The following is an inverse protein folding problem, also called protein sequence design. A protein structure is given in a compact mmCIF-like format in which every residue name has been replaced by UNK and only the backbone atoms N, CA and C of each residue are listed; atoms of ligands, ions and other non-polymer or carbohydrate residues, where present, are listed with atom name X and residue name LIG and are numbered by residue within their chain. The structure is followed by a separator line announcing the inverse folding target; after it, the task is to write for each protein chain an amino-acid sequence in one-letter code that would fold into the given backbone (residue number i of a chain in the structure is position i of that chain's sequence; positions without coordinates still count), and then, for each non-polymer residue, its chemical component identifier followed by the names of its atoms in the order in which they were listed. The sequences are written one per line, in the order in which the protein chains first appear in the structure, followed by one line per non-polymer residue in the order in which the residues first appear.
data_IF_782161048639
#
_entry.id   IF_782161048639
#
_cell.length_a   1.000
_cell.length_b   1.000
_cell.length_c   1.000
_cell.angle_alpha   90.00
_cell.angle_beta   90.00
_cell.angle_gamma   90.00
#
_symmetry.space_group_name_H-M   'P 1'
#
loop_
_entity.id
_entity.type
_entity.pdbx_description
1 polymer ?
#
# COMPACT_ATOMS: atom_id res chain seq x y z
N UNK A 1 -24.72 -91.49 -33.20
CA UNK A 1 -23.58 -91.05 -33.92
C UNK A 1 -23.36 -89.13 -33.79
N UNK A 2 -22.30 -88.99 -33.16
CA UNK A 2 -21.79 -87.75 -32.59
C UNK A 2 -22.41 -86.38 -32.84
N UNK A 3 -22.50 -85.61 -31.73
CA UNK A 3 -22.49 -84.23 -31.92
C UNK A 3 -21.84 -83.11 -30.80
N UNK A 4 -20.41 -82.67 -31.10
CA UNK A 4 -19.54 -82.30 -30.82
C UNK A 4 -19.52 -81.30 -29.83
N UNK A 5 -18.60 -81.16 -28.76
CA UNK A 5 -18.05 -80.53 -27.67
C UNK A 5 -16.73 -80.16 -27.85
N UNK A 6 -16.17 -78.70 -27.89
CA UNK A 6 -14.30 -78.93 -27.77
C UNK A 6 -14.94 -77.47 -27.25
N UNK A 7 -13.67 -77.54 -25.92
CA UNK A 7 -13.85 -76.43 -25.20
C UNK A 7 -12.21 -75.88 -25.67
N UNK A 8 -12.00 -74.31 -26.33
CA UNK A 8 -10.82 -73.62 -25.89
C UNK A 8 -11.38 -72.47 -25.03
N UNK A 9 -10.15 -72.26 -23.38
CA UNK A 9 -10.86 -71.60 -22.92
C UNK A 9 -9.51 -70.21 -22.96
N UNK A 10 -9.91 -68.76 -23.41
CA UNK A 10 -9.64 -67.58 -23.58
C UNK A 10 -9.50 -67.25 -22.36
N UNK A 11 -8.50 -66.41 -21.66
CA UNK A 11 -8.44 -65.67 -20.71
C UNK A 11 -8.16 -64.53 -20.83
N UNK A 12 -9.16 -63.34 -20.53
CA UNK A 12 -9.41 -62.32 -20.38
C UNK A 12 -8.90 -61.47 -19.12
N UNK A 13 -8.15 -60.86 -19.80
CA UNK A 13 -7.11 -60.01 -17.96
C UNK A 13 -8.25 -58.69 -18.04
N UNK A 14 -8.72 -58.80 -17.38
CA UNK A 14 -9.62 -57.77 -16.76
C UNK A 14 -9.25 -56.83 -15.82
N UNK A 15 -8.50 -55.80 -15.91
CA UNK A 15 -7.24 -54.83 -15.16
C UNK A 15 -9.04 -54.12 -14.39
N UNK A 16 -8.65 -54.44 -12.77
CA UNK A 16 -9.86 -54.19 -11.90
C UNK A 16 -9.21 -52.71 -11.17
N UNK A 17 -9.75 -51.69 -12.00
CA UNK A 17 -9.24 -50.50 -11.14
C UNK A 17 -10.40 -49.95 -10.18
N UNK A 18 -9.42 -50.33 -8.91
CA UNK A 18 -10.00 -49.64 -7.57
C UNK A 18 -10.18 -48.56 -7.27
N UNK A 19 -11.35 -48.05 -7.59
CA UNK A 19 -11.75 -46.78 -7.40
C UNK A 19 -11.72 -47.02 -5.75
N UNK A 20 -10.13 -46.07 -5.14
CA UNK A 20 -10.33 -45.33 -3.79
C UNK A 20 -10.83 -44.17 -4.11
N UNK A 21 -11.89 -43.54 -3.61
CA UNK A 21 -12.22 -42.25 -3.29
C UNK A 21 -10.56 -41.55 -3.16
N UNK A 22 -9.88 -40.48 -3.88
CA UNK A 22 -9.21 -39.71 -3.67
C UNK A 22 -10.14 -38.52 -2.80
N UNK A 23 -9.83 -38.43 -1.71
CA UNK A 23 -10.40 -37.83 -0.79
C UNK A 23 -9.36 -36.54 -0.96
N UNK A 24 -9.37 -35.22 -1.90
CA UNK A 24 -8.72 -34.35 -1.87
C UNK A 24 -8.63 -33.77 -0.83
N UNK A 25 -8.00 -34.19 0.38
CA UNK A 25 -7.67 -33.10 1.24
C UNK A 25 -6.61 -32.09 0.59
N UNK A 26 -7.69 -31.00 -0.01
CA UNK A 26 -7.34 -29.73 -0.36
C UNK A 26 -7.13 -28.80 0.87
N UNK A 27 -5.64 -28.83 1.26
CA UNK A 27 -5.58 -28.28 2.54
C UNK A 27 -5.44 -26.63 1.88
N UNK A 28 -6.81 -26.53 1.70
CA UNK A 28 -7.62 -24.74 1.98
C UNK A 28 -7.34 -24.73 2.91
N UNK A 29 -6.00 -23.77 3.61
CA UNK A 29 -6.14 -23.23 4.63
C UNK A 29 -7.14 -22.03 4.13
N UNK A 30 -8.64 -21.80 3.94
CA UNK A 30 -8.78 -21.00 3.57
C UNK A 30 -9.65 -20.47 5.27
N UNK A 31 -8.57 -19.50 5.56
CA UNK A 31 -9.13 -19.22 6.85
C UNK A 31 -10.00 -18.22 6.17
N UNK A 32 -11.05 -18.50 7.29
CA UNK A 32 -12.27 -18.23 7.19
C UNK A 32 -12.12 -16.33 7.81
N UNK A 33 -12.44 -15.94 7.04
CA UNK A 33 -12.41 -14.78 7.93
C UNK A 33 -13.51 -14.14 9.26
N UNK A 34 -12.56 -13.86 10.27
CA UNK A 34 -13.59 -13.89 11.38
C UNK A 34 -14.06 -12.53 11.58
N UNK A 35 -14.17 -12.06 10.93
CA UNK A 35 -14.59 -10.66 10.71
C UNK A 35 -15.91 -10.42 9.75
N UNK A 36 -16.51 -11.44 9.20
CA UNK A 36 -17.49 -11.71 8.08
C UNK A 36 -18.05 -12.86 8.16
N UNK A 37 -19.46 -12.94 7.66
CA UNK A 37 -20.34 -14.07 6.74
C UNK A 37 -21.06 -14.79 8.40
N UNK A 38 -20.97 -13.68 9.36
CA UNK A 38 -21.62 -14.06 10.82
C UNK A 38 -23.74 -15.10 10.46
N UNK A 39 -23.64 -14.63 9.30
CA UNK A 39 -25.27 -15.39 9.01
C UNK A 39 -24.84 -16.79 8.71
N UNK A 40 -24.10 -17.16 7.61
CA UNK A 40 -23.93 -18.40 7.38
C UNK A 40 -23.19 -18.97 8.09
N UNK A 41 -22.01 -19.00 9.12
CA UNK A 41 -21.03 -19.54 10.02
C UNK A 41 -21.14 -19.11 11.34
N UNK A 42 -22.14 -19.77 11.94
CA UNK A 42 -22.14 -19.32 13.66
C UNK A 42 -20.82 -19.38 14.25
N UNK A 43 -20.00 -20.56 13.77
CA UNK A 43 -19.04 -21.22 14.36
C UNK A 43 -18.08 -19.50 14.92
N UNK A 44 -18.13 -18.89 13.84
CA UNK A 44 -17.19 -17.55 14.08
C UNK A 44 -17.35 -16.90 15.17
N UNK A 45 -18.21 -17.04 15.37
CA UNK A 45 -19.07 -15.82 17.42
C UNK A 45 -18.03 -16.85 17.69
N UNK A 46 -17.86 -17.98 17.91
CA UNK A 46 -17.25 -18.86 19.37
C UNK A 46 -15.54 -18.17 19.09
N UNK A 47 -15.04 -17.79 18.60
CA UNK A 47 -13.73 -17.25 18.17
C UNK A 47 -13.53 -15.81 19.08
N UNK A 48 -14.50 -15.37 19.47
CA UNK A 48 -14.40 -14.08 20.29
C UNK A 48 -15.11 -14.26 21.46
N UNK A 49 -16.48 -15.03 21.39
CA UNK A 49 -17.79 -15.16 22.39
C UNK A 49 -17.87 -16.31 22.93
N UNK A 50 -18.20 -16.50 24.64
CA UNK A 50 -18.52 -17.73 24.84
C UNK A 50 -19.72 -17.49 26.32
N UNK A 51 -20.71 -18.22 25.97
CA UNK A 51 -21.47 -18.20 26.83
C UNK A 51 -21.14 -18.39 28.17
N UNK A 52 -20.21 -19.62 28.53
CA UNK A 52 -19.92 -20.28 29.86
C UNK A 52 -18.72 -20.44 29.79
N UNK A 53 -17.63 -19.78 29.04
CA UNK A 53 -16.82 -19.39 29.55
C UNK A 53 -15.68 -17.93 28.86
N UNK A 54 -16.64 -17.07 29.15
CA UNK A 54 -16.54 -15.62 29.03
C UNK A 54 -15.25 -15.22 30.73
N UNK A 55 -14.50 -14.41 29.98
CA UNK A 55 -13.46 -13.74 30.80
C UNK A 55 -13.78 -12.03 31.14
N UNK A 56 -15.00 -11.66 29.96
CA UNK A 56 -14.59 -10.35 30.49
C UNK A 56 -16.55 -9.84 30.20
N UNK A 57 -16.84 -8.95 29.91
CA UNK A 57 -18.31 -8.60 29.42
C UNK A 57 -18.75 -8.73 28.31
N UNK A 58 -20.08 -8.78 27.72
CA UNK A 58 -20.65 -9.44 26.24
C UNK A 58 -19.82 -10.43 26.04
N UNK A 59 -19.59 -11.49 26.62
CA UNK A 59 -19.32 -12.56 26.77
C UNK A 59 -17.71 -12.52 25.77
N UNK A 60 -16.82 -11.44 25.85
CA UNK A 60 -15.37 -12.32 25.21
C UNK A 60 -14.55 -12.86 25.87
N UNK A 61 -14.08 -13.81 25.65
CA UNK A 61 -12.80 -15.10 25.29
C UNK A 61 -11.70 -14.34 26.28
N UNK A 62 -11.48 -13.45 25.74
CA UNK A 62 -10.34 -12.88 26.87
C UNK A 62 -10.82 -11.64 27.62
N UNK A 63 -9.94 -11.13 28.38
CA UNK A 63 -9.78 -10.54 29.74
C UNK A 63 -10.73 -8.84 29.11
N UNK A 64 -9.88 -8.66 28.01
CA UNK A 64 -10.10 -7.00 27.25
C UNK A 64 -10.73 -7.28 25.75
N UNK A 65 -10.71 -5.99 25.55
CA UNK A 65 -11.22 -5.80 24.18
C UNK A 65 -9.93 -6.30 22.92
N UNK A 66 -8.82 -5.42 23.51
CA UNK A 66 -7.50 -5.83 22.81
C UNK A 66 -7.25 -7.46 22.72
N UNK A 67 -7.34 -7.91 24.40
CA UNK A 67 -6.54 -9.09 24.55
C UNK A 67 -7.28 -9.89 23.36
N UNK A 68 -8.30 -9.82 23.21
CA UNK A 68 -9.08 -10.51 22.15
C UNK A 68 -9.60 -10.35 20.45
N UNK A 69 -8.56 -9.03 20.62
CA UNK A 69 -8.15 -9.04 19.07
C UNK A 69 -6.41 -9.41 18.59
N UNK A 70 -6.07 -9.47 19.83
CA UNK A 70 -4.53 -9.69 19.81
C UNK A 70 -4.47 -11.95 19.85
N UNK A 71 -5.76 -12.57 20.10
CA UNK A 71 -5.33 -13.95 19.80
C UNK A 71 -5.34 -14.20 18.54
N UNK A 72 -5.40 -12.83 17.50
CA UNK A 72 -5.08 -13.34 15.95
C UNK A 72 -3.99 -11.75 16.08
N UNK A 73 -4.32 -10.86 16.04
CA UNK A 73 -3.57 -9.43 15.70
C UNK A 73 -1.96 -9.33 16.31
N UNK A 74 -1.66 -10.80 17.41
CA UNK A 74 -0.49 -10.35 18.02
C UNK A 74 0.71 -11.19 17.35
N UNK A 75 0.58 -11.70 15.90
CA UNK A 75 1.25 -12.53 15.10
C UNK A 75 1.22 -14.17 15.00
N UNK A 76 0.03 -14.46 15.60
CA UNK A 76 -0.02 -16.06 15.58
C UNK A 76 -1.05 -16.48 14.97
N UNK A 77 -2.31 -15.47 14.37
CA UNK A 77 -3.46 -16.13 13.97
C UNK A 77 -3.68 -15.61 13.22
N UNK A 78 -2.86 -14.52 12.58
CA UNK A 78 -3.67 -13.51 11.19
C UNK A 78 -2.43 -13.13 10.84
N UNK A 79 -2.16 -12.30 9.22
CA UNK A 79 -0.71 -11.89 8.74
C UNK A 79 -0.61 -10.78 9.03
N UNK A 80 -1.65 -10.01 9.89
CA UNK A 80 -1.24 -8.75 10.16
C UNK A 80 -1.30 -8.62 11.90
N UNK A 81 0.21 -8.76 12.36
CA UNK A 81 1.01 -8.73 13.43
C UNK A 81 0.76 -7.14 13.93
N UNK A 82 -0.43 -6.45 14.30
CA UNK A 82 -0.77 -5.37 14.35
C UNK A 82 0.03 -4.86 15.94
N UNK A 83 0.19 -5.46 17.14
CA UNK A 83 1.14 -5.58 18.35
C UNK A 83 2.24 -5.01 17.62
N UNK A 84 2.91 -5.57 16.75
CA UNK A 84 4.53 -5.43 16.33
C UNK A 84 4.50 -4.28 15.11
N UNK A 85 3.59 -4.46 14.69
CA UNK A 85 3.48 -3.44 13.45
C UNK A 85 4.26 -4.06 12.54
N UNK A 86 3.70 -5.14 12.76
CA UNK A 86 4.65 -6.11 11.42
C UNK A 86 3.35 -7.21 10.12
N UNK A 87 3.61 -7.09 9.34
CA UNK A 87 2.66 -8.06 8.33
C UNK A 87 3.80 -9.61 7.61
N UNK A 88 2.74 -10.59 8.04
CA UNK A 88 3.39 -11.90 7.69
C UNK A 88 3.32 -11.67 5.92
N UNK A 89 4.41 -12.35 5.23
CA UNK A 89 4.35 -12.19 3.75
C UNK A 89 5.22 -13.50 3.13
N UNK A 90 4.38 -14.49 2.47
CA UNK A 90 4.78 -15.78 2.33
C UNK A 90 5.38 -15.46 1.15
N UNK A 91 6.99 -15.71 1.01
CA UNK A 91 7.58 -15.76 -0.07
C UNK A 91 7.80 -16.79 -0.95
N UNK A 92 7.41 -18.08 -0.37
CA UNK A 92 7.21 -19.40 -0.77
C UNK A 92 6.54 -19.99 -0.22
N UNK A 93 5.95 -21.57 -0.70
CA UNK A 93 5.33 -22.63 -0.23
C UNK A 93 5.57 -23.00 1.69
N UNK A 94 6.80 -22.58 1.93
CA UNK A 94 7.37 -23.04 2.85
C UNK A 94 8.35 -21.98 4.07
N UNK A 95 8.22 -20.88 3.44
CA UNK A 95 8.92 -19.54 3.94
C UNK A 95 7.74 -18.31 3.84
N UNK A 96 8.01 -17.91 4.85
CA UNK A 96 7.65 -15.96 5.04
C UNK A 96 8.24 -15.30 5.74
N UNK A 97 8.39 -14.16 5.28
CA UNK A 97 9.10 -13.03 6.17
C UNK A 97 8.18 -11.82 6.62
N UNK A 98 8.29 -11.33 7.70
CA UNK A 98 8.04 -10.31 8.42
C UNK A 98 8.30 -8.84 8.23
N UNK A 99 7.60 -7.98 6.93
CA UNK A 99 7.88 -6.54 7.06
C UNK A 99 6.92 -6.03 7.68
N UNK A 100 7.42 -4.47 8.03
CA UNK A 100 6.93 -3.23 9.01
C UNK A 100 5.48 -3.35 7.71
N UNK A 101 4.15 -2.96 9.04
CA UNK A 101 3.40 -2.60 8.65
C UNK A 101 3.16 -0.93 8.34
N UNK A 102 2.78 -0.42 6.97
CA UNK A 102 2.24 0.96 7.19
C UNK A 102 1.64 1.37 8.42
N UNK A 103 0.88 0.97 9.16
CA UNK A 103 -0.26 1.49 10.05
C UNK A 103 0.91 1.57 11.27
N UNK A 104 2.39 0.77 11.29
CA UNK A 104 2.82 0.44 12.75
C UNK A 104 2.37 0.15 13.47
N UNK A 105 2.55 -0.15 15.25
CA UNK A 105 2.11 -0.93 15.87
C UNK A 105 2.17 -0.46 16.89
N UNK A 106 1.67 -1.24 18.46
CA UNK A 106 1.22 -0.72 19.90
C UNK A 106 2.83 -0.90 20.87
N UNK A 107 3.40 -2.24 20.48
CA UNK A 107 4.24 -2.65 21.79
C UNK A 107 5.58 -2.11 21.71
N UNK A 108 5.51 -1.17 23.07
CA UNK A 108 7.09 -0.51 23.11
C UNK A 108 7.98 -1.48 23.14
N UNK A 109 8.06 -2.97 23.71
CA UNK A 109 9.19 -3.81 23.29
C UNK A 109 9.15 -4.05 21.56
N UNK A 110 8.91 -3.95 21.30
CA UNK A 110 9.25 -3.84 19.71
C UNK A 110 9.70 -2.44 18.99
N UNK A 111 9.72 -1.17 19.90
CA UNK A 111 10.61 0.19 20.04
C UNK A 111 9.71 0.87 19.59
N UNK A 112 8.23 0.66 19.47
CA UNK A 112 7.42 1.81 19.28
C UNK A 112 7.33 3.05 20.42
N UNK A 113 7.79 4.13 20.29
CA UNK A 113 8.18 5.09 21.50
C UNK A 113 7.12 6.03 21.49
N UNK A 114 5.68 5.90 20.58
CA UNK A 114 4.93 6.89 20.63
C UNK A 114 3.73 5.46 20.11
N UNK A 115 2.16 6.40 20.45
CA UNK A 115 0.99 5.02 19.86
C UNK A 115 0.16 6.21 20.45
N UNK A 116 -1.12 5.75 19.68
CA UNK A 116 -2.57 5.88 20.43
C UNK A 116 -2.20 4.59 21.73
N UNK A 117 -2.67 5.16 22.63
CA UNK A 117 -3.11 4.79 23.53
C UNK A 117 -4.38 3.48 24.06
N UNK A 118 -4.08 1.96 23.83
CA UNK A 118 -5.66 1.56 23.82
C UNK A 118 -6.07 1.04 25.85
N UNK A 119 -7.03 1.04 25.47
CA UNK A 119 -7.83 0.66 26.81
C UNK A 119 -7.29 1.57 28.04
N UNK A 120 -7.31 2.72 27.22
CA UNK A 120 -6.70 4.33 28.02
C UNK A 120 -7.43 5.33 27.39
N UNK A 121 -7.97 6.20 28.55
CA UNK A 121 -8.15 7.39 28.45
C UNK A 121 -7.17 8.55 27.43
N UNK A 122 -7.49 8.86 26.46
CA UNK A 122 -6.51 9.77 25.47
C UNK A 122 -7.20 11.24 25.28
N UNK A 123 -6.36 11.91 25.55
CA UNK A 123 -6.71 13.49 24.91
C UNK A 123 -6.12 13.55 23.02
N UNK A 124 -7.22 13.50 22.44
CA UNK A 124 -6.99 14.01 20.97
C UNK A 124 -6.39 15.33 21.22
N UNK A 125 -4.77 15.45 20.53
CA UNK A 125 -3.98 17.10 20.30
C UNK A 125 -4.94 17.20 19.08
N UNK A 126 -5.69 18.55 18.87
CA UNK A 126 -6.47 19.27 18.25
C UNK A 126 -8.07 18.64 18.19
N UNK A 127 -8.09 17.89 19.42
CA UNK A 127 -9.83 17.57 19.41
C UNK A 127 -10.70 19.10 20.29
N UNK A 128 -11.65 18.39 20.77
CA UNK A 128 -12.83 19.70 21.00
C UNK A 128 -12.03 19.42 23.17
N UNK A 129 -11.30 18.80 23.72
CA UNK A 129 -10.41 19.05 24.63
C UNK A 129 -10.88 17.95 25.68
N UNK A 130 -12.44 16.89 25.06
CA UNK A 130 -12.29 15.68 26.20
C UNK A 130 -11.80 14.87 25.93
N UNK A 131 -11.43 13.89 26.76
CA UNK A 131 -10.85 12.98 26.46
C UNK A 131 -11.71 11.46 26.53
N UNK A 132 -11.28 10.69 25.34
CA UNK A 132 -11.87 9.47 24.88
C UNK A 132 -11.15 8.23 25.38
N UNK A 133 -12.02 7.36 26.12
CA UNK A 133 -11.67 6.00 26.40
C UNK A 133 -11.55 5.27 24.98
N UNK A 134 -10.22 5.32 24.30
CA UNK A 134 -9.79 4.07 23.14
C UNK A 134 -9.68 3.03 23.23
N UNK A 135 -10.65 2.06 22.27
CA UNK A 135 -10.13 0.68 22.37
C UNK A 135 -10.26 0.45 20.58
N UNK A 136 -9.75 -0.67 20.31
CA UNK A 136 -9.51 -1.35 19.02
C UNK A 136 -10.98 -0.76 18.19
N UNK A 137 -11.86 -0.92 19.18
CA UNK A 137 -13.43 -0.97 18.22
C UNK A 137 -13.48 0.36 18.64
N UNK A 138 -13.36 1.19 18.76
CA UNK A 138 -13.26 2.91 18.47
C UNK A 138 -12.70 3.30 17.29
N UNK A 139 -12.47 2.47 16.62
CA UNK A 139 -12.15 2.74 14.81
C UNK A 139 -12.62 1.41 14.02
N UNK A 140 -12.33 0.48 14.42
CA UNK A 140 -12.68 -1.02 13.74
C UNK A 140 -14.29 -1.88 14.28
N UNK A 141 -14.69 -2.17 13.55
CA UNK A 141 -15.87 -2.77 13.41
C UNK A 141 -16.24 -4.06 13.49
N UNK A 142 -15.91 -4.91 14.91
CA UNK A 142 -15.56 -6.63 14.57
C UNK A 142 -16.54 -7.13 13.63
N UNK A 143 -17.73 -6.67 13.98
CA UNK A 143 -18.94 -7.28 13.41
C UNK A 143 -19.02 -6.97 11.99
N UNK A 144 -18.29 -6.24 11.11
CA UNK A 144 -17.88 -5.77 9.87
C UNK A 144 -18.54 -4.50 9.31
N UNK A 145 -17.90 -3.98 8.28
CA UNK A 145 -18.59 -2.46 7.45
C UNK A 145 -17.97 -2.48 6.48
N UNK A 146 -18.63 -1.55 5.44
CA UNK A 146 -18.40 -1.70 4.24
C UNK A 146 -16.96 -0.52 3.58
N UNK A 147 -16.63 0.07 4.81
CA UNK A 147 -15.25 0.74 4.91
C UNK A 147 -14.25 -0.51 4.74
N UNK A 148 -13.40 0.39 3.82
CA UNK A 148 -11.43 -0.16 4.25
C UNK A 148 -11.56 -0.52 5.68
N UNK A 149 -10.72 -1.62 5.72
CA UNK A 149 -10.10 -2.65 7.45
C UNK A 149 -11.33 -2.25 8.26
N UNK A 150 -12.19 -2.64 7.89
CA UNK A 150 -13.85 -2.86 8.85
C UNK A 150 -13.83 -1.40 9.70
N UNK A 151 -13.37 -0.38 9.21
CA UNK A 151 -13.75 1.17 9.72
C UNK A 151 -15.39 1.41 9.83
N UNK A 152 -15.53 1.73 11.25
CA UNK A 152 -16.46 2.21 11.95
C UNK A 152 -17.50 3.36 10.61
N UNK A 153 -18.65 3.29 10.91
CA UNK A 153 -19.28 4.04 9.67
C UNK A 153 -19.88 5.35 10.66
N UNK A 154 -19.45 5.60 12.22
CA UNK A 154 -19.87 6.23 13.01
C UNK A 154 -18.56 6.42 14.02
N UNK A 155 -17.67 7.43 14.17
CA UNK A 155 -16.80 7.36 15.42
C UNK A 155 -16.74 9.21 15.95
N UNK A 156 -16.58 8.71 17.28
CA UNK A 156 -17.53 10.18 17.93
C UNK A 156 -17.98 10.57 17.66
N UNK A 157 -19.41 9.95 17.73
CA UNK A 157 -20.59 10.72 17.30
C UNK A 157 -20.48 11.75 15.75
N UNK A 158 -19.39 11.22 14.92
CA UNK A 158 -19.52 11.73 13.40
C UNK A 158 -19.99 10.73 12.28
N UNK A 159 -20.85 10.87 11.95
CA UNK A 159 -21.49 10.23 11.53
C UNK A 159 -21.11 9.95 10.08
N UNK A 160 -21.19 9.45 9.14
CA UNK A 160 -21.16 9.38 7.02
C UNK A 160 -19.61 8.91 6.73
N UNK A 161 -18.68 8.28 8.14
CA UNK A 161 -17.15 8.06 7.54
C UNK A 161 -17.15 7.15 6.70
N UNK A 162 -17.09 7.50 5.17
CA UNK A 162 -16.44 6.66 4.32
C UNK A 162 -15.17 6.76 3.67
N UNK A 163 -14.17 5.31 4.32
CA UNK A 163 -12.76 4.71 3.92
C UNK A 163 -12.79 4.22 2.86
N UNK A 164 -12.47 4.76 2.13
CA UNK A 164 -11.81 3.86 0.94
C UNK A 164 -10.81 2.94 0.37
N UNK A 165 -10.16 2.09 0.10
CA UNK A 165 -9.35 1.49 0.10
C UNK A 165 -8.91 0.38 -0.56
N UNK A 166 -7.85 -0.02 -0.67
CA UNK A 166 -7.74 -1.25 -1.55
C UNK A 166 -6.41 -1.74 -1.55
N UNK A 167 -6.11 -3.52 -0.98
CA UNK A 167 -4.60 -4.45 -0.89
C UNK A 167 -4.69 -4.42 -2.18
N UNK A 168 -3.11 -3.99 -3.33
CA UNK A 168 -2.58 -4.76 -4.25
C UNK A 168 -1.45 -5.79 -3.38
N UNK A 169 -0.74 -6.48 -4.83
CA UNK A 169 0.18 -6.98 -4.89
C UNK A 169 1.71 -6.40 -5.62
N UNK A 170 2.50 -5.88 -5.30
CA UNK A 170 3.60 -5.31 -5.89
C UNK A 170 3.44 -6.39 -6.98
N UNK A 171 3.72 -6.17 -8.36
CA UNK A 171 4.42 -7.38 -9.51
C UNK A 171 5.83 -7.56 -9.15
N UNK A 172 6.61 -6.38 -8.65
CA UNK A 172 8.07 -6.76 -8.20
C UNK A 172 8.52 -7.37 -7.46
N UNK A 173 7.97 -7.08 -6.17
CA UNK A 173 8.32 -7.47 -4.52
C UNK A 173 7.66 -8.63 -4.02
N UNK A 174 5.70 -8.62 -4.72
CA UNK A 174 5.13 -9.37 -4.45
C UNK A 174 4.44 -9.33 -2.66
N UNK A 175 4.84 -7.70 -2.52
CA UNK A 175 4.77 -7.11 -1.22
C UNK A 175 3.03 -6.39 -1.46
N UNK A 176 2.44 -6.72 0.03
CA UNK A 176 0.95 -5.78 -0.12
C UNK A 176 1.20 -4.66 -0.04
N UNK A 177 0.54 -3.78 -0.93
CA UNK A 177 0.33 -2.54 -1.37
C UNK A 177 -0.71 -1.77 -0.95
N UNK A 178 -1.09 -1.12 0.71
CA UNK A 178 -2.01 -0.71 0.45
C UNK A 178 -2.61 0.81 0.20
N UNK A 179 -3.59 1.05 -0.53
CA UNK A 179 -3.88 2.16 -1.20
C UNK A 179 -4.91 3.08 -0.60
N UNK A 180 -4.73 4.09 0.17
CA UNK A 180 -5.86 4.32 0.33
C UNK A 180 -6.40 5.16 -0.12
N UNK A 181 -7.70 5.46 -1.07
CA UNK A 181 -8.02 6.10 -2.41
C UNK A 181 -9.12 7.04 -2.27
N UNK A 182 -9.73 7.41 -0.75
CA UNK A 182 -10.45 8.27 -0.17
C UNK A 182 -10.74 8.54 1.64
N UNK A 183 -10.92 9.38 1.88
CA UNK A 183 -11.80 9.82 3.11
C UNK A 183 -10.94 9.13 4.73
N UNK A 184 -9.59 9.27 4.49
CA UNK A 184 -8.69 8.29 5.92
C UNK A 184 -8.61 9.40 6.87
N UNK A 185 -8.27 10.88 6.05
CA UNK A 185 -8.45 11.93 6.98
C UNK A 185 -10.06 12.48 7.23
N UNK A 186 -10.59 12.09 6.90
CA UNK A 186 -12.14 12.43 7.36
C UNK A 186 -12.31 11.49 8.40
N UNK A 187 -12.10 9.79 8.72
CA UNK A 187 -12.02 9.79 9.53
C UNK A 187 -11.19 10.13 10.82
N UNK A 188 -10.32 10.25 10.64
CA UNK A 188 -8.90 11.05 11.55
C UNK A 188 -9.47 11.91 12.24
N UNK A 189 -10.27 13.34 11.03
CA UNK A 189 -10.91 14.01 11.69
C UNK A 189 -12.03 14.59 12.63
N UNK A 190 -12.51 12.93 13.14
CA UNK A 190 -13.52 12.78 14.23
C UNK A 190 -13.44 12.76 15.49
N UNK A 191 -12.08 12.91 15.35
CA UNK A 191 -11.26 13.19 17.10
C UNK A 191 -10.38 14.26 17.05
N UNK A 192 -9.87 14.81 15.70
CA UNK A 192 -8.54 15.37 15.49
C UNK A 192 -8.99 17.05 14.64
N UNK A 193 -10.15 17.93 15.73
CA UNK A 193 -10.81 18.58 15.00
C UNK A 193 -10.41 19.86 14.06
N UNK A 194 -9.34 20.20 14.87
CA UNK A 194 -8.35 21.31 14.50
C UNK A 194 -7.75 21.40 12.95
N UNK A 195 -7.65 19.72 12.41
CA UNK A 195 -7.14 19.78 11.19
C UNK A 195 -7.93 19.48 9.72
N UNK A 196 -9.14 20.24 10.16
CA UNK A 196 -10.18 20.32 9.31
C UNK A 196 -9.67 21.88 8.86
N UNK A 197 -9.12 22.47 8.99
CA UNK A 197 -9.27 23.82 9.67
C UNK A 197 -7.32 24.50 8.99
N UNK A 198 -7.55 25.42 7.57
CA UNK A 198 -6.29 26.02 7.73
C UNK A 198 -6.01 27.18 9.19
N UNK A 199 -4.53 27.33 9.48
CA UNK A 199 -4.35 28.07 10.57
C UNK A 199 -4.67 29.65 10.20
N UNK A 200 -5.26 30.09 9.11
CA UNK A 200 -5.83 31.09 8.95
C UNK A 200 -7.06 31.65 8.86
N UNK A 201 -8.20 30.68 9.28
CA UNK A 201 -9.12 30.33 9.62
C UNK A 201 -9.52 30.82 11.13
N UNK A 202 -10.92 31.30 11.14
CA UNK A 202 -11.17 31.87 13.00
C UNK A 202 -11.79 30.75 13.52
N UNK A 203 -12.32 29.67 12.88
CA UNK A 203 -12.79 28.25 14.07
C UNK A 203 -11.58 27.60 14.54
N UNK A 204 -10.41 27.92 14.77
CA UNK A 204 -9.29 27.29 14.86
C UNK A 204 -9.17 27.50 15.95
N UNK A 205 -9.16 26.51 17.60
CA UNK A 205 -8.55 26.32 18.24
C UNK A 205 -7.25 26.75 19.10
N UNK A 206 -6.55 26.00 18.71
CA UNK A 206 -4.74 26.67 18.76
C UNK A 206 -4.21 26.66 17.43
N UNK A 207 -4.06 27.55 17.46
CA UNK A 207 -2.93 28.74 16.58
C UNK A 207 -1.01 28.46 16.86
N UNK A 208 -1.12 27.74 17.73
CA UNK A 208 0.39 27.49 18.14
C UNK A 208 1.06 26.84 17.28
N UNK A 209 0.07 25.75 16.64
CA UNK A 209 0.61 24.40 15.29
C UNK A 209 0.74 24.80 14.69
N UNK A 210 1.88 24.82 13.73
CA UNK A 210 1.84 24.56 12.40
C UNK A 210 1.34 23.63 11.37
N UNK A 211 0.22 23.79 10.75
CA UNK A 211 -0.26 22.41 9.95
C UNK A 211 -0.12 22.63 8.63
N UNK A 212 0.11 21.85 8.23
CA UNK A 212 -0.02 21.77 6.54
C UNK A 212 -1.29 21.63 5.84
N UNK A 213 -2.19 22.14 5.27
CA UNK A 213 -3.43 21.55 4.72
C UNK A 213 -3.67 19.98 4.50
N UNK A 214 -4.46 19.05 4.48
CA UNK A 214 -4.99 18.23 4.25
C UNK A 214 -5.62 17.93 3.27
N UNK A 215 -5.68 16.83 2.57
CA UNK A 215 -6.54 16.55 1.38
C UNK A 215 -6.02 17.67 0.10
N UNK A 216 -4.76 17.60 0.14
CA UNK A 216 -4.55 19.12 -0.64
C UNK A 216 -3.90 18.60 -1.78
N UNK A 217 -3.68 18.58 -3.06
CA UNK A 217 -2.74 17.84 -4.18
C UNK A 217 -1.65 17.99 -4.25
N UNK A 218 -0.66 17.41 -4.44
CA UNK A 218 0.68 17.71 -4.45
C UNK A 218 1.22 18.89 -5.36
N UNK A 219 0.29 19.32 -6.56
CA UNK A 219 0.68 20.06 -7.77
C UNK A 219 -0.07 21.21 -7.17
N UNK A 220 -0.86 21.49 -6.23
CA UNK A 220 -2.03 22.46 -5.64
C UNK A 220 -1.30 23.75 -5.83
N UNK A 221 -0.07 24.28 -5.98
CA UNK A 221 0.39 25.18 -6.25
C UNK A 221 1.16 25.94 -7.59
N UNK A 222 1.11 24.84 -8.32
CA UNK A 222 1.61 24.79 -9.62
C UNK A 222 3.37 24.58 -9.69
N UNK A 223 4.25 23.71 -8.20
CA UNK A 223 4.78 23.11 -8.47
C UNK A 223 4.71 21.90 -7.87
N UNK A 224 5.65 20.96 -9.08
CA UNK A 224 5.53 19.53 -9.05
C UNK A 224 6.04 19.24 -7.83
N UNK A 225 5.35 18.62 -6.77
CA UNK A 225 6.31 18.03 -5.85
C UNK A 225 6.43 16.46 -5.89
N UNK A 226 7.45 15.71 -5.09
CA UNK A 226 7.44 14.45 -4.82
C UNK A 226 7.72 14.12 -3.36
N UNK A 227 7.44 12.81 -3.52
CA UNK A 227 7.73 11.92 -1.98
C UNK A 227 7.77 10.47 -2.41
N UNK A 228 8.24 10.11 -1.31
CA UNK A 228 8.03 8.27 -1.07
C UNK A 228 7.16 8.35 -0.27
N UNK A 229 7.10 8.95 0.30
CA UNK A 229 5.41 8.76 1.40
C UNK A 229 4.36 8.41 0.93
N UNK A 230 3.68 7.58 1.50
CA UNK A 230 2.20 7.38 0.76
C UNK A 230 1.72 8.39 0.34
N UNK A 231 0.67 8.49 -0.71
CA UNK A 231 -0.41 10.04 -0.33
C UNK A 231 -1.91 9.05 -1.02
N UNK A 232 -2.92 9.69 -1.16
CA UNK A 232 -4.72 8.95 -1.04
C UNK A 232 -4.50 9.68 -2.74
N UNK A 233 -5.15 8.75 -2.89
CA UNK A 233 -5.39 8.31 -4.50
C UNK A 233 -3.95 7.88 -5.16
N UNK A 234 -3.90 8.09 -6.60
CA UNK A 234 -2.36 8.27 -7.38
C UNK A 234 -1.50 8.19 -6.30
N UNK A 235 -0.89 7.49 -6.55
CA UNK A 235 0.97 7.94 -6.15
C UNK A 235 1.70 9.00 -6.47
N UNK A 236 2.73 9.72 -5.77
CA UNK A 236 3.70 10.67 -6.47
C UNK A 236 5.04 10.09 -7.70
N UNK A 237 4.71 11.28 -7.98
CA UNK A 237 5.87 10.96 -9.39
C UNK A 237 6.97 10.51 -9.12
N UNK A 238 7.77 9.97 -9.46
CA UNK A 238 9.24 9.56 -8.92
C UNK A 238 10.22 10.50 -9.15
N UNK A 239 10.83 10.87 -8.48
CA UNK A 239 11.97 11.43 -8.53
C UNK A 239 13.38 10.75 -9.01
N UNK A 240 13.66 10.85 -10.19
CA UNK A 240 15.03 10.20 -10.16
C UNK A 240 16.14 10.77 -9.76
N UNK A 241 16.79 10.26 -9.05
CA UNK A 241 18.38 10.77 -8.09
C UNK A 241 19.52 11.86 -9.15
N UNK A 242 19.64 13.01 -8.37
CA UNK A 242 20.35 13.49 -9.61
C UNK A 242 21.73 13.49 -9.42
N UNK A 243 22.09 12.39 -9.11
CA UNK A 243 24.06 11.66 -9.35
C UNK A 243 23.46 10.76 -9.78
N UNK A 244 23.04 10.21 -10.12
CA UNK A 244 23.45 8.19 -10.55
C UNK A 244 22.22 8.13 -11.92
N UNK A 245 22.38 9.52 -12.62
CA UNK A 245 22.63 9.18 -14.27
C UNK A 245 23.44 8.69 -14.79
N UNK A 246 23.99 7.19 -14.93
CA UNK A 246 25.09 7.15 -15.70
C UNK A 246 25.34 6.64 -16.95
N UNK A 247 26.49 6.89 -17.89
CA UNK A 247 26.10 6.61 -19.20
C UNK A 247 27.36 5.31 -19.09
N UNK A 248 26.53 4.30 -19.54
CA UNK A 248 27.30 3.28 -19.80
C UNK A 248 28.05 2.30 -21.41
N UNK A 249 28.64 2.46 -21.76
CA UNK A 249 28.99 1.26 -22.85
C UNK A 249 27.09 -0.06 -23.01
N UNK A 250 27.16 -0.31 -24.76
CA UNK A 250 26.05 -0.63 -25.07
C UNK A 250 25.00 -0.30 -25.06
N UNK A 251 24.00 -0.26 -26.29
CA UNK A 251 23.11 0.79 -26.50
C UNK A 251 22.92 1.18 -27.49
N UNK A 252 21.68 1.82 -28.38
CA UNK A 252 21.35 2.47 -29.22
C UNK A 252 20.92 3.97 -29.23
N UNK A 253 20.99 4.42 -27.82
CA UNK A 253 20.98 5.66 -27.67
C UNK A 253 21.93 6.59 -28.42
N UNK A 254 21.73 6.94 -29.70
CA UNK A 254 22.79 7.91 -30.44
C UNK A 254 23.21 9.55 -30.28
N UNK A 255 24.01 9.95 -29.98
CA UNK A 255 24.38 11.43 -30.07
C UNK A 255 24.19 12.09 -31.31
N UNK A 256 22.47 12.52 -30.41
CA UNK A 256 22.08 13.57 -31.70
C UNK A 256 21.89 14.67 -30.73
N UNK A 257 21.04 15.79 -30.96
CA UNK A 257 20.85 17.07 -30.10
C UNK A 257 20.85 16.07 -27.99
N UNK A 258 22.43 16.63 -27.51
CA UNK A 258 22.72 16.10 -26.83
C UNK A 258 21.98 15.53 -25.74
N UNK A 259 20.41 15.90 -25.31
CA UNK A 259 20.28 15.57 -24.14
C UNK A 259 18.61 14.57 -24.18
N UNK A 260 18.66 13.78 -23.39
CA UNK A 260 17.36 13.13 -23.39
C UNK A 260 16.46 13.37 -22.43
N UNK A 261 15.13 12.80 -22.53
CA UNK A 261 14.46 13.92 -20.93
C UNK A 261 13.74 12.22 -20.67
N UNK A 262 13.63 12.49 -19.28
CA UNK A 262 13.01 11.09 -18.52
C UNK A 262 11.95 11.97 -17.79
N UNK A 263 10.58 11.00 -17.62
CA UNK A 263 9.81 11.02 -16.94
C UNK A 263 9.69 9.86 -16.25
N UNK A 264 9.22 9.48 -14.72
CA UNK A 264 9.39 8.31 -14.29
C UNK A 264 8.10 8.63 -13.27
N UNK A 265 6.87 7.40 -13.86
CA UNK A 265 5.54 7.75 -13.03
C UNK A 265 5.54 6.75 -12.05
N UNK A 266 4.65 6.85 -11.00
CA UNK A 266 4.34 5.24 -10.45
C UNK A 266 3.21 5.35 -10.14
N UNK A 267 2.29 4.18 -10.15
CA UNK A 267 0.56 3.61 -10.22
C UNK A 267 0.30 2.55 -9.18
N UNK A 268 -0.93 2.99 -8.81
CA UNK A 268 -1.26 1.69 -7.86
C UNK A 268 -2.62 1.12 -8.48
N UNK A 269 -3.31 0.47 -7.92
CA UNK A 269 -4.85 0.42 -8.20
C UNK A 269 -5.28 0.54 -7.31
N UNK A 270 -6.67 0.57 -7.49
CA UNK A 270 -7.98 1.21 -6.54
C UNK A 270 -8.69 0.01 -6.89
N UNK A 271 -9.15 -0.52 -5.84
CA UNK A 271 -10.81 -1.67 -6.41
C UNK A 271 -11.75 -0.82 -5.87
N UNK A 272 -13.00 -0.95 -7.24
CA UNK A 272 -14.52 -0.83 -6.63
C UNK A 272 -15.22 -1.86 -7.19
N UNK A 273 -16.18 -1.83 -6.52
CA UNK A 273 -17.33 -3.26 -6.53
C UNK A 273 -18.34 -2.16 -7.69
N UNK A 274 -18.32 -2.46 -8.59
CA UNK A 274 -19.79 -2.19 -9.82
C UNK A 274 -20.45 -3.37 -10.32
N UNK A 275 -21.75 -3.36 -10.02
CA UNK A 275 -22.59 -4.32 -10.16
C UNK A 275 -22.22 -5.71 -9.25
N UNK A 276 -22.09 -5.68 -8.12
CA UNK A 276 -21.28 -6.85 -7.54
C UNK A 276 -20.02 -7.49 -8.55
N UNK A 277 -19.37 -7.09 -9.31
CA UNK A 277 -17.85 -7.40 -9.84
C UNK A 277 -17.19 -6.21 -9.56
N UNK A 278 -16.13 -6.85 -8.89
CA UNK A 278 -14.90 -6.55 -8.55
C UNK A 278 -13.97 -6.01 -10.12
N UNK A 279 -14.14 -4.01 -9.85
CA UNK A 279 -13.51 -3.86 -10.93
C UNK A 279 -12.30 -2.91 -10.51
N UNK A 280 -10.98 -3.28 -10.97
CA UNK A 280 -9.51 -3.02 -10.87
C UNK A 280 -9.37 -1.31 -11.91
N UNK A 281 -9.04 -0.50 -10.99
CA UNK A 281 -8.59 0.63 -11.96
C UNK A 281 -7.19 1.27 -11.66
N UNK A 282 -6.23 1.12 -12.25
CA UNK A 282 -5.14 1.87 -12.40
C UNK A 282 -5.28 3.51 -12.25
N UNK A 283 -4.50 3.86 -11.28
CA UNK A 283 -4.19 5.41 -10.95
C UNK A 283 -2.85 5.70 -11.06
N UNK A 284 -2.66 6.08 -12.58
CA UNK A 284 -1.07 6.61 -12.77
C UNK A 284 -1.01 8.21 -11.83
N UNK A 285 0.18 8.33 -11.35
CA UNK A 285 0.68 9.58 -10.86
C UNK A 285 0.86 10.58 -12.26
N UNK A 286 0.89 11.76 -11.75
CA UNK A 286 0.71 12.92 -13.20
C UNK A 286 2.54 12.64 -13.12
N UNK A 287 2.62 13.79 -14.18
CA UNK A 287 3.98 14.22 -14.69
C UNK A 287 5.19 14.55 -13.45
N UNK A 288 5.89 13.01 -13.02
CA UNK A 288 6.96 13.04 -12.47
C UNK A 288 8.47 14.67 -12.44
N UNK A 289 9.54 13.56 -12.00
CA UNK A 289 10.52 14.82 -11.71
C UNK A 289 11.20 14.74 -13.83
N UNK A 290 11.04 15.60 -14.76
CA UNK A 290 11.71 15.67 -15.52
C UNK A 290 13.48 15.68 -15.38
N UNK A 291 13.89 14.24 -15.55
CA UNK A 291 15.06 14.02 -15.71
C UNK A 291 16.02 14.34 -17.20
N UNK A 292 17.20 15.24 -17.20
CA UNK A 292 17.56 15.33 -18.23
C UNK A 292 19.16 14.66 -18.34
N UNK A 293 19.22 14.09 -19.26
CA UNK A 293 20.81 12.89 -18.87
C UNK A 293 21.28 13.41 -20.51
N UNK A 294 22.87 13.44 -20.23
CA UNK A 294 23.11 14.13 -21.58
C UNK A 294 24.06 12.90 -22.15
N UNK A 295 24.06 12.80 -23.34
CA UNK A 295 24.47 11.21 -23.96
C UNK A 295 25.30 11.85 -25.46
N UNK A 296 27.27 12.09 -25.03
CA UNK A 296 27.87 12.52 -25.96
C UNK A 296 28.21 11.68 -26.89
N UNK A 297 28.16 10.51 -26.80
CA UNK A 297 28.30 9.07 -27.31
C UNK A 297 27.73 7.90 -26.89
N UNK A 298 27.25 7.05 -28.37
CA UNK A 298 26.21 5.99 -28.20
C UNK A 298 26.46 4.98 -27.15
N UNK A 299 25.43 4.83 -26.29
CA UNK A 299 25.46 4.11 -25.39
C UNK A 299 24.65 3.75 -24.71
N UNK A 300 23.80 3.26 -23.60
CA UNK A 300 22.81 2.86 -22.34
C UNK A 300 22.49 4.30 -21.52
N UNK A 301 21.15 4.58 -21.29
CA UNK A 301 21.49 5.24 -19.60
C UNK A 301 20.74 4.12 -18.81
N UNK A 302 21.12 4.64 -17.19
CA UNK A 302 20.78 4.18 -16.18
C UNK A 302 20.29 5.07 -15.33
N UNK A 303 19.35 4.95 -14.85
CA UNK A 303 17.96 5.82 -14.46
C UNK A 303 18.31 4.77 -12.59
N UNK A 304 18.07 5.49 -11.70
CA UNK A 304 18.27 5.27 -10.32
C UNK A 304 17.26 6.09 -9.06
N UNK A 305 16.36 5.56 -8.63
CA UNK A 305 14.96 6.77 -7.83
C UNK A 305 14.97 5.52 -6.52
N UNK A 306 14.17 6.21 -5.24
CA UNK A 306 14.23 5.64 -4.11
C UNK A 306 12.47 5.13 -4.68
N UNK A 307 12.35 4.28 -4.03
CA UNK A 307 11.29 2.89 -3.77
C UNK A 307 9.67 4.20 -3.66
N UNK A 308 8.78 3.98 -3.71
CA UNK A 308 7.18 4.76 -3.30
C UNK A 308 6.71 3.65 -2.80
N UNK A 309 6.12 4.18 -1.36
CA UNK A 309 5.39 3.35 -0.48
C UNK A 309 4.35 2.53 -1.05
N UNK A 310 3.38 3.49 -1.85
CA UNK A 310 1.76 2.85 -2.60
C UNK A 310 1.98 2.67 -3.85
N UNK A 311 3.09 2.84 -4.50
CA UNK A 311 3.26 2.35 -6.15
C UNK A 311 3.56 1.09 -6.08
N UNK A 312 2.63 0.43 -6.90
CA UNK A 312 2.74 -1.11 -7.45
C UNK A 312 3.60 -1.26 -8.70
N UNK A 313 3.73 -0.26 -9.65
CA UNK A 313 4.26 -0.24 -10.67
C UNK A 313 5.00 0.91 -10.98
N UNK A 314 5.89 1.25 -11.71
CA UNK A 314 6.64 2.20 -12.63
C UNK A 314 6.72 2.36 -14.16
N UNK A 315 6.42 3.27 -14.66
CA UNK A 315 6.01 3.88 -15.70
C UNK A 315 7.52 4.73 -16.56
N UNK A 316 8.35 4.24 -17.32
CA UNK A 316 9.18 5.29 -17.97
C UNK A 316 8.93 6.05 -19.40
N UNK A 317 9.03 7.07 -19.17
CA UNK A 317 8.73 7.76 -20.52
C UNK A 317 10.10 8.80 -21.13
N UNK A 318 10.52 8.45 -22.27
CA UNK A 318 11.47 9.49 -22.99
C UNK A 318 11.18 10.54 -24.37
N UNK A 319 11.29 11.54 -24.26
CA UNK A 319 11.92 12.29 -25.18
C UNK A 319 13.14 12.44 -25.50
N UNK A 320 13.79 12.91 -26.60
CA UNK A 320 14.90 12.76 -27.24
C UNK A 320 15.63 12.16 -28.33
N UNK A 321 16.71 12.13 -28.57
CA UNK A 321 17.68 13.37 -28.83
C UNK A 321 17.31 14.97 -28.64
N UNK A 322 17.19 16.17 -27.78
CA UNK A 322 17.14 17.30 -27.97
C UNK A 322 17.80 18.30 -27.54
N UNK A 323 18.11 19.26 -28.22
CA UNK A 323 18.95 20.41 -27.52
C UNK A 323 18.03 20.72 -26.27
N UNK A 324 16.88 21.26 -25.83
CA UNK A 324 16.17 21.93 -25.22
C UNK A 324 14.95 21.13 -24.18
N UNK A 325 14.35 21.03 -23.38
CA UNK A 325 13.96 19.96 -22.70
C UNK A 325 12.30 20.48 -23.14
N UNK A 326 11.28 19.39 -23.57
CA UNK A 326 10.05 20.05 -24.56
C UNK A 326 8.80 20.05 -23.29
N UNK A 327 8.34 21.02 -23.68
CA UNK A 327 7.40 21.40 -22.59
C UNK A 327 6.05 20.60 -22.82
N UNK A 328 5.66 20.09 -24.41
CA UNK A 328 4.55 19.31 -24.62
C UNK A 328 4.44 18.10 -24.36
N UNK A 329 4.06 16.85 -23.70
CA UNK A 329 4.23 15.60 -23.29
C UNK A 329 3.87 14.61 -24.15
N UNK A 330 3.25 15.09 -25.23
CA UNK A 330 2.77 14.36 -26.85
C UNK A 330 4.53 14.29 -27.53
N UNK A 331 5.84 14.79 -26.84
CA UNK A 331 7.38 14.58 -26.98
C UNK A 331 7.65 13.77 -26.11
N UNK A 332 7.01 13.09 -25.32
CA UNK A 332 7.34 12.00 -24.45
C UNK A 332 7.06 10.52 -25.05
N UNK A 333 7.40 9.29 -25.54
CA UNK A 333 7.35 8.24 -25.43
C UNK A 333 7.44 7.06 -24.61
N UNK A 334 6.28 6.75 -24.22
CA UNK A 334 6.79 5.21 -23.00
C UNK A 334 7.96 3.97 -23.78
N UNK A 335 8.88 4.05 -22.91
CA UNK A 335 9.49 2.99 -23.11
C UNK A 335 10.06 1.90 -22.25
N UNK A 336 8.94 2.10 -20.85
CA UNK A 336 8.90 0.60 -20.35
C UNK A 336 7.87 1.01 -19.26
N UNK A 337 7.50 -0.24 -18.91
CA UNK A 337 6.38 -0.27 -17.56
C UNK A 337 7.32 -1.53 -16.72
N UNK A 338 7.37 -1.18 -15.59
CA UNK A 338 7.38 -2.02 -14.90
C UNK A 338 7.35 -3.43 -15.27
N UNK A 339 5.77 -3.40 -14.83
CA UNK A 339 4.62 -4.78 -14.83
C UNK A 339 4.67 -5.34 -15.82
N UNK A 340 5.28 -4.83 -17.23
CA UNK A 340 4.81 -5.46 -18.35
C UNK A 340 6.30 -5.98 -18.93
N UNK A 341 7.23 -5.59 -18.01
CA UNK A 341 8.64 -5.69 -18.87
C UNK A 341 9.17 -6.86 -19.15
N UNK A 342 9.44 -7.55 -19.90
CA UNK A 342 9.69 -8.94 -19.93
C UNK A 342 11.26 -9.44 -19.23
N UNK A 343 11.96 -8.21 -20.18
CA UNK A 343 13.41 -8.01 -19.96
C UNK A 343 13.92 -6.90 -18.93
N UNK A 344 13.63 -8.68 -17.65
CA UNK A 344 13.44 -8.34 -16.11
C UNK A 344 14.81 -7.60 -15.71
N UNK A 345 15.70 -7.76 -16.25
CA UNK A 345 17.31 -6.97 -15.94
C UNK A 345 17.05 -5.69 -16.47
N UNK A 346 16.41 -4.77 -17.05
CA UNK A 346 15.70 -3.74 -17.32
C UNK A 346 15.32 -3.03 -15.98
N UNK A 347 14.51 -3.26 -14.99
CA UNK A 347 14.22 -2.93 -13.93
C UNK A 347 14.86 -3.82 -12.73
N UNK A 348 15.34 -2.94 -11.67
CA UNK A 348 15.79 -3.97 -10.36
C UNK A 348 15.53 -3.00 -9.31
N UNK A 349 15.37 -4.02 -8.16
CA UNK A 349 15.20 -3.12 -6.61
C UNK A 349 16.11 -4.10 -6.04
N UNK A 350 16.61 -2.98 -5.57
CA UNK A 350 17.87 -3.14 -4.14
C UNK A 350 17.63 -2.33 -2.91
N UNK A 351 17.48 -2.72 -1.66
CA UNK A 351 17.49 -1.91 -0.87
C UNK A 351 16.52 -0.19 -1.03
N UNK A 352 15.37 -0.69 -1.46
CA UNK A 352 14.34 0.66 -1.62
C UNK A 352 15.15 1.31 -3.06
N UNK A 353 16.00 0.84 -3.74
CA UNK A 353 16.97 1.66 -4.67
C UNK A 353 16.05 1.00 -6.36
N UNK A 354 15.12 1.57 -6.83
CA UNK A 354 14.88 1.12 -8.30
C UNK A 354 15.79 1.77 -9.10
N UNK A 355 16.50 1.00 -9.88
CA UNK A 355 17.28 0.86 -11.25
C UNK A 355 16.64 0.76 -12.61
N UNK A 356 16.78 1.47 -13.38
CA UNK A 356 16.11 1.03 -14.83
C UNK A 356 17.41 1.58 -15.64
N UNK A 357 17.01 0.31 -16.76
CA UNK A 357 18.46 0.64 -18.03
C UNK A 357 17.83 0.77 -18.84
N UNK A 358 17.73 2.07 -19.84
CA UNK A 358 17.36 2.19 -21.18
C UNK A 358 18.32 1.76 -22.42
N UNK A 359 18.55 1.11 -22.71
CA UNK A 359 19.56 0.73 -24.04
C UNK A 359 18.88 1.13 -25.41
N UNK A 360 17.66 2.33 -25.51
CA UNK A 360 17.46 2.66 -26.47
C UNK A 360 16.06 1.98 -27.36
N UNK A 361 16.07 0.81 -26.69
CA UNK A 361 14.75 0.34 -27.05
C UNK A 361 13.49 1.09 -26.98
N UNK A 362 12.65 0.92 -27.65
CA UNK A 362 11.28 1.37 -27.25
C UNK A 362 10.25 0.33 -27.20
N UNK A 363 9.48 0.11 -26.21
CA UNK A 363 8.16 -0.68 -26.23
C UNK A 363 7.06 0.06 -27.56
N UNK A 364 7.44 -0.70 -28.65
CA UNK A 364 6.37 0.32 -29.49
C UNK A 364 6.36 1.64 -29.80
N UNK A 365 5.97 1.86 -31.06
CA UNK A 365 5.33 3.39 -31.18
C UNK A 365 4.05 3.70 -30.68
N UNK A 366 3.94 3.65 -29.30
CA UNK A 366 3.22 3.19 -28.04
C UNK A 366 2.33 5.01 -28.84
N UNK A 367 1.47 5.10 -28.53
CA UNK A 367 0.88 6.47 -28.50
C UNK A 367 0.05 7.45 -27.35
N UNK A 368 1.08 6.06 -26.11
CA UNK A 368 0.56 6.27 -24.62
C UNK A 368 1.56 7.47 -24.20
N UNK A 369 0.80 8.36 -23.91
CA UNK A 369 2.13 9.66 -22.97
C UNK A 369 1.39 9.55 -21.60
N UNK A 370 2.78 10.49 -20.97
CA UNK A 370 2.44 11.00 -19.25
C UNK A 370 1.38 11.24 -19.54
N UNK A 371 0.70 10.83 -18.14
CA UNK A 371 -0.35 11.48 -17.87
C UNK A 371 -0.33 12.90 -17.69
N UNK A 372 -1.47 13.92 -17.94
CA UNK A 372 -1.01 15.50 -17.30
C UNK A 372 -1.15 15.68 -16.25
N UNK A 373 -0.49 16.59 -15.43
CA UNK A 373 -0.96 17.00 -14.13
C UNK A 373 -2.38 17.25 -14.20
N UNK A 374 -2.70 16.63 -12.73
CA UNK A 374 -3.77 16.60 -12.12
C UNK A 374 -3.62 16.44 -10.13
N UNK A 375 -4.64 16.52 -9.72
CA UNK A 375 -4.23 16.92 -8.53
C UNK A 375 -4.94 15.29 -7.35
N UNK A 376 -4.48 14.23 -8.21
CA UNK A 376 -5.11 12.95 -7.91
C UNK A 376 -4.67 12.28 -7.21
N UNK A 377 -3.08 12.67 -6.19
CA UNK A 377 -1.99 12.75 -5.08
C UNK A 377 -2.30 13.63 -4.24
N UNK A 378 -2.92 13.01 -3.25
CA UNK A 378 -3.22 14.13 -2.25
C UNK A 378 -2.40 13.44 -1.17
N UNK A 379 -1.79 14.77 -0.15
CA UNK A 379 -1.20 14.42 1.04
C UNK A 379 -2.39 14.38 2.33
N UNK A 380 -2.74 13.50 3.02
CA UNK A 380 -3.45 13.17 3.96
C UNK A 380 -2.42 13.19 5.48
N UNK A 381 -2.98 12.81 6.62
CA UNK A 381 -2.89 12.38 8.08
C UNK A 381 -1.77 11.44 7.64
N UNK A 382 -2.44 10.35 7.23
CA UNK A 382 -1.36 8.80 6.89
C UNK A 382 -0.07 9.14 6.24
N UNK A 383 -0.02 10.40 5.60
CA UNK A 383 1.21 10.84 4.43
C UNK A 383 2.38 10.77 5.90
N UNK A 384 2.03 11.62 6.64
CA UNK A 384 3.14 11.76 7.28
C UNK A 384 3.43 10.64 9.02
N UNK A 385 1.98 10.30 9.01
CA UNK A 385 1.71 9.47 10.48
C UNK A 385 1.20 7.58 10.11
N UNK A 386 2.13 7.03 11.48
CA UNK A 386 1.43 5.67 11.39
C UNK A 386 -0.16 6.16 12.21
N UNK A 387 -1.07 5.09 11.76
CA UNK A 387 -2.60 5.26 12.23
C UNK A 387 -2.12 4.86 13.78
N UNK A 388 -1.23 3.74 14.13
CA UNK A 388 -1.16 2.31 15.56
C UNK A 388 0.01 3.21 16.02
N UNK A 389 1.52 3.30 15.95
CA UNK A 389 2.28 3.51 16.22
C UNK A 389 3.61 4.27 15.68
N UNK A 390 4.94 4.40 16.38
CA UNK A 390 5.64 4.92 15.21
C UNK A 390 7.11 4.46 16.46
N UNK A 391 8.15 4.02 15.66
CA UNK A 391 9.36 4.11 16.32
C UNK A 391 10.24 5.48 15.84
N UNK A 392 9.55 6.59 15.44
CA UNK A 392 10.26 7.47 15.31
C UNK A 392 10.56 8.43 16.03
N UNK A 393 11.42 9.20 16.40
CA UNK A 393 11.69 10.41 17.16
C UNK A 393 12.46 11.35 16.61
N UNK A 394 11.86 12.87 17.29
CA UNK A 394 12.19 13.93 16.82
C UNK A 394 13.51 14.14 17.84
N UNK A 395 14.73 14.16 17.58
CA UNK A 395 16.46 14.47 19.21
C UNK A 395 16.07 15.88 19.29
N UNK A 396 15.34 16.01 18.88
CA UNK A 396 15.18 17.64 19.53
C UNK A 396 14.30 17.82 20.75
N UNK A 397 12.82 17.28 20.57
CA UNK A 397 11.75 17.55 21.57
C UNK A 397 11.76 16.03 22.16
N UNK A 398 12.15 15.16 21.54
CA UNK A 398 11.88 13.79 22.21
C UNK A 398 10.62 13.21 21.79
N UNK A 399 9.56 13.84 21.12
CA UNK A 399 8.42 13.55 21.19
C UNK A 399 8.15 13.32 19.07
N UNK A 400 7.55 12.17 19.05
CA UNK A 400 7.49 11.51 18.07
C UNK A 400 5.71 11.46 17.13
N UNK A 401 4.88 12.17 18.14
CA UNK A 401 3.63 12.34 17.10
C UNK A 401 3.13 11.13 15.97
N UNK A 402 3.52 10.06 16.12
CA UNK A 402 2.90 9.11 14.73
C UNK A 402 3.97 9.37 13.86
N UNK A 403 4.96 10.10 13.92
CA UNK A 403 5.76 10.40 12.35
C UNK A 403 6.26 9.62 11.63
N UNK A 404 6.47 9.07 10.63
CA UNK A 404 6.70 8.22 9.46
C UNK A 404 8.11 8.29 9.40
N UNK A 405 8.95 8.96 10.09
CA UNK A 405 10.35 10.02 9.94
C UNK A 405 11.15 10.24 11.31
N UNK A 406 12.43 10.14 11.22
CA UNK A 406 12.92 10.99 12.13
C UNK A 406 13.09 12.23 12.04
N UNK A 407 12.87 13.11 12.83
CA UNK A 407 14.00 14.80 12.70
C UNK A 407 13.25 15.72 11.59
N UNK A 408 11.95 15.87 12.24
CA UNK A 408 10.78 16.52 10.87
C UNK A 408 10.77 15.88 9.45
N UNK A 409 12.49 14.47 9.69
CA UNK A 409 12.13 13.67 7.98
C UNK A 409 11.23 13.71 7.26
N UNK A 410 9.74 13.95 7.39
CA UNK A 410 8.52 14.10 6.67
C UNK A 410 8.30 15.38 6.55
N UNK A 411 8.53 16.14 6.91
CA UNK A 411 8.43 17.23 5.99
C UNK A 411 9.53 18.15 4.58
N UNK A 412 11.48 17.21 4.90
CA UNK A 412 11.94 17.41 4.22
C UNK A 412 11.60 16.37 3.45
N UNK A 413 10.69 15.37 3.23
CA UNK A 413 10.48 14.12 2.17
C UNK A 413 10.03 15.14 1.20
N UNK A 414 8.95 16.06 1.12
CA UNK A 414 8.47 16.87 0.21
C UNK A 414 8.85 18.27 -0.31
N UNK A 415 9.54 18.86 0.81
CA UNK A 415 9.88 20.54 0.67
C UNK A 415 12.00 20.06 -0.59
N UNK A 416 12.52 19.40 0.05
CA UNK A 416 13.74 18.75 -0.40
C UNK A 416 14.96 20.07 0.14
N UNK A 417 14.35 20.39 1.00
CA UNK A 417 15.20 21.92 1.69
C UNK A 417 16.44 21.82 2.85
#
# INVERSE_FOLDING_TARGET
MMKNKYLYLLVFSFFYFIFTPVVEGSSNRDYENPHSEYTNNTNVCSLCHSTHRAKAEKLLVATTVRDTCYMCHDGRGSKYDVKNGKTDYQISEFESIKIDSLGGGFNPAAGFTSSHSIEEMNAPKGGAGESIFLTCTSCHNPHGSDNYRIINNVINGKEGIVVKGSITRSFFTNREIPSYESGISNMCSACHNDYQYTNSQPEVIDKTQHRHPINVGLDSKGEIRFTTLPTEGAPSGAYPNPNTSTLAGGGTLFSGANNYYYIITASNITTNIIDGEKVEELQESHQGYIKRVNVPVTGRVILKWEYINNAVHYSVYRAGPLANQPTALESYSLVARSSTDTNRHRFQLENEIFTFVDDGSVLEASTVRPPAPNSQSKVTCITCHFAHGTKKLDAYTGESHLRRLDNMGVCQECHKK
#
